data_IF_743099138728
#
_entry.id   IF_743099138728
#
_cell.length_a   1.000
_cell.length_b   1.000
_cell.length_c   1.000
_cell.angle_alpha   90.00
_cell.angle_beta   90.00
_cell.angle_gamma   90.00
#
_symmetry.space_group_name_H-M   'P 1'
#
loop_
_entity.id
_entity.type
_entity.pdbx_description
1 polymer ?
#
# COMPACT_ATOMS: atom_id res chain seq x y z
N UNK A 1 66.96 -60.08 -9.44
CA UNK A 1 65.51 -59.57 -9.83
C UNK A 1 64.45 -59.01 -8.78
N UNK A 2 64.83 -59.54 -7.85
CA UNK A 2 63.58 -58.93 -6.45
C UNK A 2 63.72 -57.86 -6.18
N UNK A 3 64.95 -56.96 -5.94
CA UNK A 3 65.19 -55.37 -5.77
C UNK A 3 64.58 -54.36 -7.05
N UNK A 4 63.93 -55.07 -8.53
CA UNK A 4 63.84 -54.48 -9.62
C UNK A 4 62.46 -54.10 -9.31
N UNK A 5 61.86 -55.27 -8.38
CA UNK A 5 60.39 -54.94 -8.78
C UNK A 5 59.65 -54.51 -7.55
N UNK A 6 60.55 -54.06 -6.85
CA UNK A 6 59.56 -53.49 -5.35
C UNK A 6 60.09 -51.95 -5.91
N UNK A 7 61.13 -51.21 -6.37
CA UNK A 7 61.07 -49.72 -7.14
C UNK A 7 60.23 -49.75 -8.56
N UNK A 8 59.47 -50.75 -8.57
CA UNK A 8 58.68 -50.15 -9.88
C UNK A 8 57.24 -50.16 -9.37
N UNK A 9 57.24 -51.16 -8.31
CA UNK A 9 55.69 -51.20 -7.54
C UNK A 9 56.04 -49.69 -6.41
N UNK A 10 56.63 -49.13 -6.31
CA UNK A 10 56.61 -47.97 -5.28
C UNK A 10 56.61 -46.62 -6.33
N UNK A 11 56.50 -46.64 -7.27
CA UNK A 11 56.63 -45.67 -8.33
C UNK A 11 55.50 -45.25 -9.24
N UNK A 12 54.82 -46.43 -9.17
CA UNK A 12 53.71 -46.53 -9.63
C UNK A 12 52.26 -45.93 -8.77
N UNK A 13 52.65 -46.40 -7.30
CA UNK A 13 51.85 -45.99 -6.18
C UNK A 13 52.22 -44.13 -5.48
N UNK A 14 53.27 -44.13 -6.22
CA UNK A 14 53.32 -42.43 -6.06
C UNK A 14 52.79 -42.02 -6.94
N UNK A 15 52.50 -42.75 -8.45
CA UNK A 15 51.65 -41.42 -9.75
C UNK A 15 50.61 -41.85 -9.41
N UNK A 16 49.86 -42.37 -8.26
CA UNK A 16 48.10 -42.49 -7.82
C UNK A 16 47.77 -41.58 -7.18
N UNK A 17 48.89 -40.99 -6.21
CA UNK A 17 48.53 -40.31 -5.24
C UNK A 17 48.39 -38.26 -5.79
N UNK A 18 48.52 -38.27 -7.29
CA UNK A 18 48.29 -36.79 -7.68
C UNK A 18 47.02 -36.87 -8.22
N UNK A 19 46.24 -37.49 -8.53
CA UNK A 19 45.18 -37.56 -9.44
C UNK A 19 43.64 -37.23 -8.41
N UNK A 20 44.07 -36.37 -7.00
CA UNK A 20 42.81 -35.63 -6.40
C UNK A 20 43.05 -34.66 -7.15
N UNK A 21 42.18 -34.58 -8.54
CA UNK A 21 41.91 -33.45 -9.05
C UNK A 21 41.16 -32.48 -8.25
N UNK A 22 41.36 -31.61 -8.23
CA UNK A 22 40.55 -29.92 -7.82
C UNK A 22 39.28 -30.28 -8.50
N UNK A 23 38.02 -30.83 -7.65
CA UNK A 23 36.84 -30.85 -7.86
C UNK A 23 36.18 -29.05 -8.61
N UNK A 24 36.07 -28.87 -9.92
CA UNK A 24 35.96 -27.10 -9.95
C UNK A 24 34.33 -27.15 -9.53
N UNK A 25 34.38 -26.72 -8.53
CA UNK A 25 33.08 -26.34 -7.80
C UNK A 25 32.41 -25.96 -8.90
N UNK A 26 31.66 -26.82 -9.94
CA UNK A 26 30.45 -25.91 -10.34
C UNK A 26 29.60 -24.78 -9.78
N UNK A 27 29.91 -23.64 -10.61
CA UNK A 27 29.19 -22.55 -10.07
C UNK A 27 27.93 -22.75 -10.01
N UNK A 28 27.57 -22.84 -8.54
CA UNK A 28 25.56 -22.69 -8.31
C UNK A 28 25.51 -21.41 -9.25
N UNK A 29 24.04 -22.09 -9.92
CA UNK A 29 23.44 -21.85 -10.83
C UNK A 29 22.43 -20.10 -10.08
N UNK A 30 22.68 -19.19 -10.57
CA UNK A 30 22.04 -17.82 -9.84
C UNK A 30 20.69 -18.27 -10.43
N UNK A 31 19.99 -18.59 -9.24
CA UNK A 31 18.45 -18.12 -9.52
C UNK A 31 18.19 -17.15 -8.92
N UNK A 32 18.06 -15.62 -8.13
CA UNK A 32 17.41 -15.26 -7.81
C UNK A 32 18.15 -13.59 -8.49
N UNK A 33 17.68 -12.36 -8.48
CA UNK A 33 18.04 -11.41 -8.47
C UNK A 33 18.14 -10.68 -6.81
N UNK A 34 18.77 -9.45 -6.39
CA UNK A 34 18.88 -8.69 -5.19
C UNK A 34 18.02 -7.88 -5.47
N UNK A 35 17.06 -7.35 -3.99
CA UNK A 35 16.47 -5.87 -3.87
C UNK A 35 17.17 -5.40 -3.01
N UNK A 36 17.62 -3.71 -3.53
CA UNK A 36 18.57 -3.27 -2.36
C UNK A 36 18.38 -2.28 -2.21
N UNK A 37 17.97 -1.56 -1.21
CA UNK A 37 17.84 -0.01 -0.96
C UNK A 37 18.36 0.77 0.39
N UNK A 38 18.50 2.32 0.29
CA UNK A 38 18.45 2.78 1.45
C UNK A 38 17.09 3.29 2.10
N UNK A 39 17.57 3.56 3.15
CA UNK A 39 15.92 4.36 4.12
C UNK A 39 16.33 5.03 4.42
N UNK A 40 15.68 6.22 4.48
CA UNK A 40 16.01 7.64 4.93
C UNK A 40 15.14 8.30 5.77
N UNK A 41 14.91 9.12 6.53
CA UNK A 41 14.39 10.41 6.99
C UNK A 41 14.48 11.62 6.10
N UNK A 42 13.04 12.02 5.53
CA UNK A 42 13.03 12.53 4.27
C UNK A 42 13.42 13.94 4.53
N UNK A 43 13.52 14.66 5.70
CA UNK A 43 13.49 15.91 6.22
C UNK A 43 15.12 16.24 6.60
N UNK A 44 15.65 15.43 7.42
CA UNK A 44 16.73 15.45 8.02
C UNK A 44 18.15 14.44 7.06
N UNK A 45 17.34 13.83 5.77
CA UNK A 45 18.33 12.63 5.02
C UNK A 45 19.15 11.57 6.18
N UNK A 46 18.65 11.80 7.40
CA UNK A 46 19.32 10.41 8.18
C UNK A 46 18.79 9.34 7.99
N UNK A 47 20.23 8.14 7.60
CA UNK A 47 19.56 7.04 7.45
C UNK A 47 19.08 6.17 9.09
N UNK A 48 18.18 5.65 8.71
CA UNK A 48 16.83 4.46 9.31
C UNK A 48 17.43 3.32 9.63
N UNK A 49 17.57 2.97 10.71
CA UNK A 49 17.55 1.84 11.59
C UNK A 49 16.70 1.04 11.93
N UNK A 50 16.36 -0.19 11.76
CA UNK A 50 15.30 -1.25 12.04
C UNK A 50 13.93 -0.48 11.27
N UNK A 51 14.08 -0.62 10.14
CA UNK A 51 12.69 -0.02 9.46
C UNK A 51 12.40 -1.74 9.12
N UNK A 52 10.96 -2.07 9.04
CA UNK A 52 10.67 -3.42 8.09
C UNK A 52 9.88 -2.89 7.23
N UNK A 53 10.71 -3.74 5.72
CA UNK A 53 10.68 -3.54 4.57
C UNK A 53 9.89 -4.84 4.62
N UNK A 54 8.50 -4.87 4.02
CA UNK A 54 7.76 -6.14 3.41
C UNK A 54 7.83 -5.91 1.91
N UNK A 55 7.85 -7.11 0.82
CA UNK A 55 7.79 -7.88 -0.19
C UNK A 55 6.47 -8.22 -0.82
N UNK A 56 6.22 -7.14 -1.41
CA UNK A 56 4.75 -7.64 -2.49
C UNK A 56 4.98 -8.38 -4.19
N UNK A 57 4.18 -9.00 -4.53
CA UNK A 57 3.91 -9.95 -5.67
C UNK A 57 3.04 -8.73 -6.34
N UNK A 58 3.83 -7.90 -7.39
CA UNK A 58 2.68 -6.79 -7.66
C UNK A 58 1.68 -7.69 -8.61
N UNK A 59 1.66 -8.70 -9.52
CA UNK A 59 0.87 -8.85 -10.46
C UNK A 59 -0.25 -9.42 -9.56
N UNK A 60 -0.51 -10.05 -8.69
CA UNK A 60 -0.92 -10.56 -7.10
C UNK A 60 -1.51 -9.87 -5.98
N UNK A 61 -0.84 -8.97 -5.93
CA UNK A 61 -0.85 -7.68 -5.28
C UNK A 61 -1.16 -8.08 -3.37
N UNK A 62 0.01 -9.27 -3.42
CA UNK A 62 0.17 -10.10 -2.38
C UNK A 62 1.56 -10.50 -1.40
N UNK A 63 1.84 -10.28 -0.37
CA UNK A 63 2.77 -10.33 0.47
C UNK A 63 3.85 -11.58 -0.34
N UNK A 64 4.62 -11.74 -0.42
CA UNK A 64 5.37 -12.84 -0.82
C UNK A 64 6.14 -13.21 -0.01
N UNK A 65 6.35 -13.29 1.23
CA UNK A 65 6.63 -13.75 2.81
C UNK A 65 7.87 -12.99 3.28
N UNK A 66 8.67 -12.61 2.03
CA UNK A 66 9.59 -11.67 2.41
C UNK A 66 9.98 -10.96 2.89
N UNK A 67 10.48 -10.97 4.14
CA UNK A 67 10.48 -9.40 4.91
C UNK A 67 11.94 -9.24 5.09
N UNK A 68 12.28 -7.83 5.48
CA UNK A 68 13.64 -7.55 5.71
C UNK A 68 13.78 -6.01 7.20
N UNK A 69 14.43 -5.93 7.66
CA UNK A 69 14.84 -4.93 8.41
C UNK A 69 16.01 -3.93 8.16
N UNK A 70 16.09 -2.81 8.03
CA UNK A 70 17.10 -2.04 7.95
C UNK A 70 18.33 -2.23 9.14
N UNK A 71 19.20 -2.29 8.24
CA UNK A 71 20.49 -1.82 9.90
C UNK A 71 20.99 -0.78 10.02
N UNK A 72 22.42 -0.37 10.35
CA UNK A 72 22.37 0.89 11.27
C UNK A 72 22.54 1.45 10.58
N UNK A 73 23.28 1.69 9.00
CA UNK A 73 23.81 2.45 8.26
C UNK A 73 22.15 2.65 7.17
N UNK A 74 20.94 2.47 7.85
CA UNK A 74 19.69 2.53 6.67
C UNK A 74 19.34 1.44 5.35
N UNK A 75 20.45 0.55 5.31
CA UNK A 75 20.68 -1.14 4.20
C UNK A 75 19.83 -1.83 4.63
N UNK A 76 18.98 -1.94 3.45
CA UNK A 76 18.64 -3.34 3.38
C UNK A 76 18.59 -4.39 1.90
N UNK A 77 18.32 -5.57 2.14
CA UNK A 77 18.97 -5.92 1.02
C UNK A 77 18.14 -7.45 1.05
N UNK A 78 17.16 -8.02 0.16
CA UNK A 78 16.49 -9.09 0.27
C UNK A 78 16.91 -9.75 -1.37
N UNK A 79 17.02 -11.20 -1.66
CA UNK A 79 16.87 -12.06 -2.47
C UNK A 79 15.74 -12.40 -3.23
N UNK A 80 14.98 -12.42 -4.12
CA UNK A 80 13.81 -12.53 -5.04
C UNK A 80 14.14 -13.39 -6.15
N UNK A 81 13.13 -14.37 -6.19
CA UNK A 81 12.87 -14.65 -7.82
C UNK A 81 12.62 -13.51 -8.36
N UNK A 82 12.66 -13.94 -10.05
CA UNK A 82 12.77 -12.35 -11.10
C UNK A 82 11.44 -12.33 -11.30
N UNK A 83 10.68 -11.36 -11.05
CA UNK A 83 9.35 -10.78 -11.30
C UNK A 83 9.07 -9.44 -10.74
N UNK A 84 7.77 -8.94 -10.86
CA UNK A 84 7.17 -7.47 -10.72
C UNK A 84 6.99 -7.31 -9.17
N UNK A 85 7.59 -6.41 -8.47
CA UNK A 85 7.01 -6.39 -7.04
C UNK A 85 6.80 -4.86 -6.62
N UNK A 86 6.78 -4.70 -5.59
CA UNK A 86 6.61 -3.25 -5.25
C UNK A 86 6.76 -3.52 -3.34
N UNK A 87 7.26 -2.67 -2.73
CA UNK A 87 7.59 -3.16 -1.41
C UNK A 87 6.47 -2.04 -0.24
N UNK A 88 6.76 -2.39 0.73
CA UNK A 88 5.87 -1.54 2.13
C UNK A 88 6.79 -1.39 3.20
N UNK A 89 6.96 -0.07 3.51
CA UNK A 89 7.97 0.42 4.90
C UNK A 89 7.20 0.66 5.86
N UNK A 90 7.59 0.24 7.04
CA UNK A 90 6.95 0.43 8.57
C UNK A 90 8.18 0.48 9.60
N UNK A 91 7.79 1.74 10.25
CA UNK A 91 8.86 1.76 11.98
C UNK A 91 7.89 2.59 12.79
N UNK A 92 8.66 2.09 13.92
CA UNK A 92 7.63 3.31 15.11
C UNK A 92 8.22 4.93 15.24
N UNK A 93 7.27 5.23 15.12
CA UNK A 93 7.97 6.85 15.29
C UNK A 93 7.67 7.43 13.39
N UNK A 94 7.90 6.33 12.59
CA UNK A 94 7.26 7.10 11.33
C UNK A 94 5.51 6.66 10.65
N UNK A 95 5.30 7.34 10.11
CA UNK A 95 4.16 6.94 8.76
C UNK A 95 4.97 5.80 7.76
N UNK A 96 4.08 4.94 7.68
CA UNK A 96 4.10 3.52 6.69
C UNK A 96 4.56 4.51 5.02
N UNK A 97 5.68 3.52 4.52
CA UNK A 97 5.36 4.07 3.26
C UNK A 97 5.20 2.94 2.53
N UNK A 98 4.15 3.19 1.02
CA UNK A 98 3.52 4.24 0.94
C UNK A 98 2.09 4.75 2.17
N UNK A 99 2.12 5.54 2.24
CA UNK A 99 0.54 6.38 3.00
C UNK A 99 -0.41 5.32 3.08
N UNK A 100 -1.43 5.04 4.06
CA UNK A 100 -2.66 4.37 4.08
C UNK A 100 -3.52 4.68 2.91
N UNK A 101 -4.01 3.70 1.96
CA UNK A 101 -5.19 4.27 0.86
C UNK A 101 -4.13 4.96 -0.37
N UNK A 102 -2.59 5.13 -0.57
CA UNK A 102 -2.11 5.31 -2.09
C UNK A 102 -1.24 3.85 -2.32
N UNK A 103 -1.37 3.55 -3.58
CA UNK A 103 -1.58 2.37 -3.89
C UNK A 103 0.57 2.78 -4.54
N UNK A 104 0.87 1.51 -4.11
CA UNK A 104 2.34 1.55 -4.42
C UNK A 104 2.75 0.88 -5.91
N UNK A 105 3.98 1.52 -6.20
CA UNK A 105 4.50 1.56 -7.71
C UNK A 105 5.07 0.43 -7.67
N UNK A 106 4.95 -0.14 -8.61
CA UNK A 106 5.85 -1.74 -8.53
C UNK A 106 7.40 -1.44 -9.53
N UNK A 107 7.72 -2.45 -9.58
CA UNK A 107 9.11 -2.48 -10.48
C UNK A 107 9.47 -3.70 -10.37
N UNK A 108 10.32 -4.05 -11.55
CA UNK A 108 11.25 -5.64 -11.45
C UNK A 108 12.77 -5.98 -11.34
N UNK A 109 12.33 -7.20 -10.64
CA UNK A 109 13.82 -8.13 -10.31
C UNK A 109 13.83 -8.99 -11.17
N UNK A 110 15.15 -8.55 -12.03
CA UNK A 110 16.09 -9.45 -12.87
C UNK A 110 16.77 -10.59 -12.20
N UNK A 111 16.99 -11.80 -12.86
CA UNK A 111 17.77 -12.45 -12.67
C UNK A 111 19.13 -12.18 -12.32
N UNK A 112 19.93 -12.61 -10.89
CA UNK A 112 21.79 -12.07 -11.24
C UNK A 112 21.44 -10.61 -11.46
N UNK A 113 20.85 -9.87 -10.85
CA UNK A 113 20.98 -7.83 -11.02
C UNK A 113 20.28 -7.70 -10.23
N UNK A 114 21.22 -6.46 -9.37
CA UNK A 114 20.58 -6.14 -8.32
C UNK A 114 19.45 -4.64 -8.76
N UNK A 115 18.74 -5.12 -8.48
CA UNK A 115 17.41 -3.36 -8.27
C UNK A 115 18.06 -2.89 -7.07
N UNK A 116 17.62 -1.77 -7.31
CA UNK A 116 17.97 -0.16 -6.04
C UNK A 116 16.63 -0.03 -6.23
N UNK A 117 16.01 0.61 -5.10
CA UNK A 117 14.80 1.03 -3.91
C UNK A 117 15.13 1.49 -3.54
N UNK A 118 15.26 3.05 -3.10
CA UNK A 118 15.60 3.62 -2.04
C UNK A 118 14.28 4.31 -1.62
N UNK A 119 13.90 4.12 -0.38
CA UNK A 119 13.10 4.66 0.43
C UNK A 119 13.07 6.16 1.47
N UNK A 120 12.55 6.99 1.33
CA UNK A 120 12.59 8.03 2.12
C UNK A 120 10.91 7.74 3.04
N UNK A 121 11.16 8.26 4.54
CA UNK A 121 9.64 7.75 5.19
C UNK A 121 9.90 9.23 6.21
N UNK A 122 8.69 9.56 6.61
CA UNK A 122 8.25 10.61 6.98
C UNK A 122 7.95 10.40 8.95
N UNK A 123 8.21 11.46 9.56
CA UNK A 123 7.78 11.27 11.00
C UNK A 123 6.22 11.07 11.42
N UNK A 124 5.56 9.77 12.18
CA UNK A 124 4.54 9.90 12.57
C UNK A 124 3.86 11.05 13.01
N UNK A 125 2.46 11.40 12.45
CA UNK A 125 1.80 12.12 13.20
C UNK A 125 1.31 11.56 14.83
N UNK A 126 1.39 10.44 14.99
CA UNK A 126 1.34 9.52 15.98
C UNK A 126 1.86 9.67 16.86
N UNK A 127 2.05 10.91 18.15
CA UNK A 127 2.62 11.35 18.97
C UNK A 127 2.71 9.95 20.45
N UNK A 128 4.04 9.29 20.77
CA UNK A 128 3.35 8.36 22.13
C UNK A 128 2.88 7.35 20.93
N UNK A 129 2.50 6.49 20.55
CA UNK A 129 2.20 5.45 19.80
C UNK A 129 2.67 4.40 20.07
N UNK A 130 2.05 3.11 20.85
CA UNK A 130 2.87 2.02 21.42
C UNK A 130 2.70 1.16 20.19
N UNK A 131 3.09 -0.10 20.27
CA UNK A 131 2.74 -1.33 19.27
C UNK A 131 2.24 -2.69 19.57
N UNK A 132 2.11 -3.28 18.70
CA UNK A 132 1.15 -4.53 18.92
C UNK A 132 1.96 -5.85 18.18
N UNK A 133 1.97 -7.29 19.39
CA UNK A 133 2.94 -8.05 18.61
C UNK A 133 2.33 -9.24 19.05
N UNK A 134 2.33 -10.02 17.73
CA UNK A 134 1.75 -11.70 17.84
C UNK A 134 2.26 -12.13 17.11
N UNK A 135 1.76 -13.43 16.83
CA UNK A 135 1.86 -14.61 15.99
C UNK A 135 0.60 -14.97 15.24
N UNK A 136 0.24 -15.34 13.90
CA UNK A 136 -0.84 -15.83 13.56
C UNK A 136 -0.16 -17.14 12.50
N UNK A 137 -1.40 -18.38 13.59
CA UNK A 137 -1.45 -19.77 13.37
C UNK A 137 -3.05 -20.26 13.09
N UNK A 138 -2.40 -21.33 11.74
CA UNK A 138 -3.61 -22.40 11.32
C UNK A 138 -3.31 -23.62 12.10
N UNK A 139 -4.10 -23.97 12.95
CA UNK A 139 -3.52 -24.87 14.01
C UNK A 139 -1.83 -24.71 14.24
N UNK A 140 -0.57 -25.75 13.83
CA UNK A 140 0.62 -25.81 14.73
C UNK A 140 1.26 -24.95 13.14
N UNK A 141 1.01 -24.65 12.27
CA UNK A 141 1.05 -24.15 11.44
C UNK A 141 1.24 -22.45 10.95
N UNK A 142 2.51 -21.93 10.64
CA UNK A 142 2.36 -20.16 10.92
C UNK A 142 1.85 -20.14 9.29
N UNK A 143 1.13 -19.03 9.81
CA UNK A 143 0.42 -18.05 8.56
C UNK A 143 1.08 -17.32 8.18
N UNK A 144 1.93 -16.76 7.10
CA UNK A 144 2.47 -15.82 6.31
C UNK A 144 1.56 -15.13 5.35
N UNK A 145 1.77 -13.78 5.37
CA UNK A 145 0.95 -12.83 4.20
C UNK A 145 -0.31 -12.83 4.82
N UNK A 146 -0.70 -12.78 6.19
CA UNK A 146 -1.61 -12.22 6.15
C UNK A 146 -1.84 -10.62 6.65
N UNK A 147 -2.57 -10.46 6.27
CA UNK A 147 -2.80 -8.84 7.04
C UNK A 147 -3.61 -8.83 8.02
N UNK A 148 -2.72 -8.11 9.37
CA UNK A 148 -3.61 -7.90 10.64
C UNK A 148 -3.87 -6.94 10.74
N UNK A 149 -4.88 -6.51 11.46
CA UNK A 149 -5.58 -5.11 11.53
C UNK A 149 -6.03 -5.04 12.91
N UNK A 150 -5.47 -3.95 13.94
CA UNK A 150 -6.30 -3.67 15.01
C UNK A 150 -6.96 -2.79 14.41
N UNK A 151 -8.23 -2.51 15.26
CA UNK A 151 -9.48 -1.50 15.01
C UNK A 151 -10.26 -1.37 16.00
N UNK A 152 -10.30 0.52 16.36
CA UNK A 152 -10.91 0.68 17.32
C UNK A 152 -11.93 1.70 16.82
N UNK A 153 -13.24 0.81 16.62
CA UNK A 153 -14.42 1.74 15.67
C UNK A 153 -14.70 3.02 14.80
N UNK A 154 -13.36 2.07 13.23
CA UNK A 154 -12.94 2.71 12.09
C UNK A 154 -11.51 3.15 12.19
N UNK A 155 -10.86 3.48 13.51
CA UNK A 155 -9.79 3.95 13.43
C UNK A 155 -8.77 2.81 13.51
N UNK A 156 -8.36 2.35 12.54
CA UNK A 156 -7.26 0.65 11.99
C UNK A 156 -5.92 1.16 11.92
N UNK A 157 -5.02 0.22 12.20
CA UNK A 157 -3.83 -0.46 12.49
C UNK A 157 -3.61 -1.29 11.92
N UNK A 158 -2.10 -1.50 11.29
CA UNK A 158 -1.91 -2.44 10.19
C UNK A 158 -0.60 -2.91 9.75
N UNK A 159 0.01 -4.47 9.40
CA UNK A 159 0.91 -5.20 9.21
C UNK A 159 0.70 -6.28 8.73
N UNK A 160 1.52 -6.92 7.96
CA UNK A 160 1.54 -8.15 7.11
C UNK A 160 2.32 -9.36 8.17
N UNK A 161 1.81 -10.77 8.44
CA UNK A 161 3.01 -11.28 9.07
C UNK A 161 4.08 -11.97 8.16
N UNK A 162 5.04 -12.46 8.63
CA UNK A 162 6.13 -12.83 8.49
C UNK A 162 5.93 -14.49 8.11
N UNK A 163 7.10 -15.03 7.36
CA UNK A 163 7.45 -16.94 7.31
C UNK A 163 6.88 -17.38 8.45
N UNK A 164 7.24 -16.70 9.82
CA UNK A 164 6.79 -17.75 10.73
C UNK A 164 5.35 -16.87 11.68
N UNK A 165 4.89 -16.57 10.76
CA UNK A 165 3.40 -16.46 11.33
C UNK A 165 3.75 -14.65 12.18
N UNK A 166 4.71 -14.20 12.89
CA UNK A 166 5.00 -13.03 13.20
C UNK A 166 4.52 -11.94 13.24
N UNK A 167 4.06 -10.95 13.91
CA UNK A 167 3.71 -9.57 13.37
C UNK A 167 4.16 -8.48 14.46
N UNK A 168 3.93 -7.24 13.78
CA UNK A 168 4.25 -5.95 14.84
C UNK A 168 3.49 -4.76 13.78
N UNK A 169 2.51 -4.01 14.89
CA UNK A 169 1.78 -2.77 14.38
C UNK A 169 2.60 -1.65 15.09
N UNK A 170 2.88 -1.06 14.36
CA UNK A 170 3.33 0.37 14.68
C UNK A 170 2.63 1.40 15.03
N UNK A 171 2.85 2.16 15.62
CA UNK A 171 2.42 3.39 15.93
C UNK A 171 1.10 3.71 16.28
N UNK A 172 0.25 2.73 17.15
CA UNK A 172 -0.87 2.53 17.66
C UNK A 172 -1.12 3.58 18.88
N UNK A 173 -2.14 4.31 18.89
CA UNK A 173 -2.35 5.04 19.96
C UNK A 173 -2.88 4.28 21.21
N UNK A 174 -2.91 4.72 22.60
CA UNK A 174 -2.95 4.10 23.48
C UNK A 174 -4.81 3.98 23.81
N UNK A 175 -5.26 2.59 23.09
CA UNK A 175 -6.71 2.64 23.26
C UNK A 175 -7.24 0.87 23.54
N UNK A 176 -8.02 0.16 23.35
CA UNK A 176 -8.30 -1.37 23.46
C UNK A 176 -8.92 -1.47 21.76
N UNK A 177 -8.34 -2.47 21.25
CA UNK A 177 -8.59 -2.74 19.42
C UNK A 177 -9.23 -4.43 19.62
N UNK A 178 -10.05 -4.25 18.41
CA UNK A 178 -10.23 -5.70 18.18
C UNK A 178 -9.13 -6.27 17.34
N UNK A 179 -8.54 -7.21 17.17
CA UNK A 179 -7.25 -7.38 16.15
C UNK A 179 -7.99 -8.47 15.54
N UNK A 180 -7.29 -8.53 14.01
CA UNK A 180 -8.10 -9.83 13.25
C UNK A 180 -7.09 -10.49 12.61
N UNK A 181 -6.90 -11.33 11.68
CA UNK A 181 -5.74 -11.22 10.55
C UNK A 181 -6.99 -11.95 9.75
N UNK A 182 -6.21 -11.52 8.15
CA UNK A 182 -7.05 -11.33 7.06
C UNK A 182 -6.18 -11.70 6.17
N UNK A 183 -6.98 -13.32 5.10
CA UNK A 183 -5.78 -13.69 4.08
C UNK A 183 -7.13 -13.92 3.58
N UNK A 184 -7.64 -14.64 2.13
CA UNK A 184 -7.83 -15.01 0.87
C UNK A 184 -7.99 -16.73 1.28
N UNK A 185 -8.78 -16.97 1.47
CA UNK A 185 -8.86 -18.82 1.97
C UNK A 185 -9.05 -18.90 3.60
N UNK A 186 -8.97 -18.04 4.45
CA UNK A 186 -8.76 -18.47 5.92
C UNK A 186 -9.96 -17.21 6.25
N UNK A 187 -10.85 -18.24 7.67
CA UNK A 187 -11.19 -17.00 8.36
C UNK A 187 -10.55 -17.17 9.50
N UNK A 188 -10.57 -15.92 10.48
CA UNK A 188 -9.70 -15.70 11.67
C UNK A 188 -10.74 -15.02 12.91
N UNK A 189 -10.07 -15.72 14.45
CA UNK A 189 -10.78 -14.89 15.54
C UNK A 189 -10.28 -14.06 15.96
N UNK A 190 -10.97 -13.45 16.40
CA UNK A 190 -10.36 -11.49 16.88
C UNK A 190 -10.08 -12.03 18.44
N UNK A 191 -8.80 -11.28 18.20
CA UNK A 191 -8.60 -11.13 19.84
C UNK A 191 -8.40 -9.51 19.94
N UNK A 192 -8.45 -9.58 21.10
CA UNK A 192 -8.65 -8.11 21.93
C UNK A 192 -7.02 -7.75 22.87
N UNK A 193 -6.83 -5.89 22.34
CA UNK A 193 -5.27 -5.76 22.98
C UNK A 193 -5.52 -4.74 23.42
N UNK A 194 -5.09 -4.17 24.16
CA UNK A 194 -5.08 -2.88 25.18
C UNK A 194 -3.51 -2.37 25.28
N UNK A 195 -3.24 -1.39 24.10
CA UNK A 195 -2.19 -0.48 24.07
C UNK A 195 -2.28 0.50 24.97
N UNK A 196 -0.47 0.40 25.49
CA UNK A 196 -0.30 1.43 26.80
C UNK A 196 0.63 2.67 25.46
N UNK A 197 0.99 3.96 26.38
CA UNK A 197 1.43 5.10 24.92
C UNK A 197 3.09 4.14 25.28
N UNK A 198 3.66 4.26 24.15
CA UNK A 198 5.29 4.46 24.06
C UNK A 198 5.62 2.74 24.65
N UNK A 199 4.47 1.80 24.67
CA UNK A 199 5.04 0.53 25.47
C UNK A 199 4.48 -0.85 24.36
N UNK A 200 5.08 -2.06 24.30
CA UNK A 200 4.27 -3.31 24.04
C UNK A 200 3.75 -3.91 24.29
N UNK A 201 2.65 -4.06 23.48
CA UNK A 201 1.64 -5.06 23.90
C UNK A 201 1.94 -6.46 23.19
N UNK A 202 2.63 -7.29 23.78
CA UNK A 202 2.66 -8.56 23.48
C UNK A 202 1.78 -9.77 23.55
N UNK A 203 1.89 -10.55 23.14
CA UNK A 203 0.92 -11.76 22.85
C UNK A 203 -0.26 -11.81 22.45
N UNK A 204 -0.63 -10.76 21.42
CA UNK A 204 -2.12 -10.71 20.39
C UNK A 204 -2.33 -12.21 19.27
N UNK A 205 -1.85 -13.08 19.78
CA UNK A 205 -1.83 -14.42 18.90
C UNK A 205 -3.24 -14.41 18.31
N UNK A 206 -3.17 -14.82 17.25
CA UNK A 206 -4.39 -14.93 15.99
C UNK A 206 -4.44 -16.11 15.66
N UNK A 207 -5.71 -16.92 16.07
CA UNK A 207 -6.07 -17.98 15.01
C UNK A 207 -7.00 -18.22 14.15
N UNK A 208 -5.95 -18.90 12.75
CA UNK A 208 -7.13 -18.62 11.25
C UNK A 208 -7.42 -20.13 11.53
N UNK A 209 -8.34 -20.49 10.45
CA UNK A 209 -8.69 -21.81 9.89
C UNK A 209 -9.18 -21.49 8.55
N UNK A 210 -8.74 -22.55 7.53
CA UNK A 210 -8.99 -22.52 6.24
C UNK A 210 -10.30 -22.87 6.11
N UNK A 211 -11.03 -22.53 4.90
CA UNK A 211 -11.88 -22.56 4.19
C UNK A 211 -13.14 -21.39 4.15
N UNK A 212 -12.34 -20.17 4.07
CA UNK A 212 -12.93 -19.23 3.08
C UNK A 212 -14.27 -19.29 2.11
N UNK A 213 -15.40 -19.24 1.83
CA UNK A 213 -15.87 -19.83 0.92
C UNK A 213 -17.18 -18.66 -0.40
N UNK A 214 -16.84 -17.16 0.35
CA UNK A 214 -17.20 -16.49 -0.33
C UNK A 214 -16.87 -15.55 -1.64
N UNK A 215 -17.63 -15.32 -2.67
CA UNK A 215 -17.38 -14.95 -3.86
C UNK A 215 -17.62 -13.63 -3.90
N UNK A 216 -17.14 -12.04 -4.52
CA UNK A 216 -17.17 -10.97 -5.00
C UNK A 216 -17.30 -11.04 -6.65
N UNK A 217 -18.28 -10.12 -7.07
CA UNK A 217 -18.06 -10.38 -8.34
C UNK A 217 -19.62 -9.01 -9.20
N UNK A 218 -18.77 -8.35 -9.96
CA UNK A 218 -19.62 -7.36 -10.15
C UNK A 218 -19.07 -6.92 -11.35
N UNK A 219 -19.83 -6.52 -12.44
CA UNK A 219 -19.53 -5.10 -13.70
C UNK A 219 -19.06 -4.06 -13.42
N UNK A 220 -17.96 -3.88 -14.27
CA UNK A 220 -17.34 -2.75 -14.45
C UNK A 220 -18.15 -2.17 -15.98
N UNK A 221 -18.48 -0.29 -15.37
CA UNK A 221 -18.97 0.46 -16.65
C UNK A 221 -17.70 1.42 -16.43
N UNK A 222 -17.28 1.17 -18.10
CA UNK A 222 -16.09 2.04 -18.09
C UNK A 222 -16.36 3.44 -19.15
N UNK A 223 -16.50 4.71 -18.21
CA UNK A 223 -17.03 6.38 -18.41
C UNK A 223 -15.63 6.47 -19.29
N UNK A 224 -13.99 5.79 -19.38
CA UNK A 224 -12.85 6.01 -19.73
C UNK A 224 -12.70 5.55 -21.21
N UNK A 225 -11.83 6.51 -22.05
CA UNK A 225 -11.30 6.10 -23.71
C UNK A 225 -10.43 5.09 -23.63
N UNK A 226 -10.62 3.75 -24.54
CA UNK A 226 -9.72 3.34 -24.89
C UNK A 226 -9.99 1.36 -23.91
N UNK A 227 -8.95 0.68 -24.52
CA UNK A 227 -8.46 -0.74 -23.63
C UNK A 227 -8.05 -0.53 -23.00
N UNK A 228 -8.91 -0.54 -21.12
CA UNK A 228 -8.09 -0.26 -20.16
C UNK A 228 -8.74 -1.36 -19.14
N UNK A 229 -7.13 -1.64 -18.16
CA UNK A 229 -7.05 -2.54 -17.67
C UNK A 229 -7.53 -1.87 -15.95
N UNK A 230 -8.25 -2.43 -15.18
CA UNK A 230 -8.94 -1.96 -13.60
C UNK A 230 -8.13 -3.27 -12.56
N UNK A 231 -7.40 -2.44 -11.79
CA UNK A 231 -7.27 -3.14 -10.79
C UNK A 231 -8.36 -3.36 -9.53
N UNK A 232 -9.24 -4.37 -9.63
CA UNK A 232 -9.87 -4.41 -8.25
C UNK A 232 -9.31 -5.37 -7.16
N UNK A 233 -9.53 -4.81 -5.79
CA UNK A 233 -8.88 -4.89 -4.95
C UNK A 233 -10.10 -4.83 -3.70
N UNK A 234 -10.32 -5.90 -2.56
CA UNK A 234 -11.10 -5.53 -1.61
C UNK A 234 -10.31 -5.24 -0.32
N UNK A 235 -10.76 -3.94 -0.15
CA UNK A 235 -9.98 -3.33 1.05
C UNK A 235 -10.19 -3.42 2.28
N UNK A 236 -9.30 -3.54 3.47
CA UNK A 236 -10.60 -3.08 4.80
C UNK A 236 -10.66 -1.90 4.69
N UNK A 237 -11.78 -1.93 5.38
CA UNK A 237 -12.41 -0.60 5.51
C UNK A 237 -11.67 0.64 6.78
N UNK A 238 -11.54 0.02 7.34
CA UNK A 238 -10.78 0.86 8.98
C UNK A 238 -9.08 1.23 8.51
N UNK A 239 -8.62 0.70 7.40
CA UNK A 239 -7.04 0.95 6.81
C UNK A 239 -7.40 1.17 5.21
N UNK A 240 -8.11 0.77 4.69
CA UNK A 240 -7.71 0.89 2.94
C UNK A 240 -6.97 -0.03 3.02
N UNK A 241 -6.12 -0.93 3.52
CA UNK A 241 -5.66 -1.96 2.89
C UNK A 241 -5.50 -3.09 2.39
N UNK A 242 -5.02 -3.64 0.92
CA UNK A 242 -6.07 -4.70 0.12
C UNK A 242 -5.58 -5.98 1.39
N UNK A 243 -6.54 -7.02 1.62
CA UNK A 243 -6.47 -7.66 1.73
C UNK A 243 -5.99 -9.08 0.69
N UNK A 244 -4.91 -9.48 1.09
CA UNK A 244 -3.87 -10.49 0.33
C UNK A 244 -4.59 -11.92 -0.18
N UNK A 245 -4.20 -11.77 -1.15
CA UNK A 245 -5.51 -12.46 -2.31
C UNK A 245 -6.57 -12.55 -3.10
N UNK A 246 -7.36 -11.51 -2.41
CA UNK A 246 -8.12 -10.99 -3.03
C UNK A 246 -7.94 -9.36 -3.82
N UNK A 247 -7.67 -9.74 -4.77
CA UNK A 247 -7.77 -8.41 -5.72
C UNK A 247 -7.08 -9.72 -7.57
N UNK A 248 -7.30 -8.37 -8.32
CA UNK A 248 -7.37 -8.87 -9.54
C UNK A 248 -7.31 -8.08 -10.38
N UNK A 249 -6.15 -7.85 -11.83
CA UNK A 249 -6.33 -6.68 -12.69
C UNK A 249 -7.52 -7.62 -13.97
N UNK A 250 -7.84 -6.53 -14.50
CA UNK A 250 -9.01 -7.26 -15.55
C UNK A 250 -8.80 -6.28 -16.72
N UNK A 251 -8.47 -6.41 -17.76
CA UNK A 251 -9.23 -5.72 -19.25
C UNK A 251 -10.69 -6.28 -19.38
N UNK A 252 -11.36 -6.93 -18.74
CA UNK A 252 -12.98 -7.13 -19.06
C UNK A 252 -13.91 -6.31 -18.15
N UNK A 253 -15.23 -6.50 -18.54
CA UNK A 253 -16.14 -5.61 -18.09
C UNK A 253 -16.81 -6.39 -16.21
N UNK A 254 -16.13 -7.17 -16.21
CA UNK A 254 -17.04 -7.99 -15.22
C UNK A 254 -15.16 -8.75 -14.22
N UNK A 255 -15.59 -8.58 -12.61
CA UNK A 255 -14.57 -8.93 -12.12
C UNK A 255 -15.09 -9.76 -11.03
N UNK A 256 -14.12 -11.10 -10.74
CA UNK A 256 -14.55 -11.75 -9.45
C UNK A 256 -13.51 -12.16 -8.80
N UNK A 257 -13.69 -12.39 -7.39
CA UNK A 257 -12.94 -12.41 -5.83
C UNK A 257 -13.26 -13.89 -5.56
N UNK A 258 -12.81 -14.68 -5.02
CA UNK A 258 -13.40 -15.87 -4.62
C UNK A 258 -12.36 -16.61 -3.64
N UNK A 259 -12.72 -17.31 -2.81
CA UNK A 259 -11.90 -17.08 -1.30
C UNK A 259 -12.01 -16.28 -0.56
N UNK A 260 -13.24 -15.64 -0.24
CA UNK A 260 -13.72 -14.16 0.24
C UNK A 260 -13.51 -14.57 1.65
N UNK A 261 -13.58 -14.24 3.03
CA UNK A 261 -13.62 -14.66 4.21
C UNK A 261 -14.65 -13.69 4.75
N UNK A 262 -15.44 -14.38 5.81
CA UNK A 262 -16.52 -13.89 5.71
C UNK A 262 -16.34 -12.33 6.79
N UNK A 263 -17.14 -11.29 6.47
CA UNK A 263 -16.78 -9.34 7.29
C UNK A 263 -17.06 -8.85 5.95
N UNK A 264 -16.47 -7.78 6.28
CA UNK A 264 -17.18 -5.90 5.92
C UNK A 264 -15.89 -5.25 4.70
N UNK A 265 -16.28 -5.61 3.73
CA UNK A 265 -14.75 -5.08 3.10
C UNK A 265 -15.28 -3.75 2.21
N UNK A 266 -14.53 -3.09 1.81
CA UNK A 266 -14.59 -2.03 0.63
C UNK A 266 -13.40 -2.48 -0.60
N UNK A 267 -14.78 -3.03 -1.75
CA UNK A 267 -14.49 -2.65 -3.38
C UNK A 267 -13.83 -1.67 -3.94
N UNK A 268 -12.11 -1.68 -4.10
CA UNK A 268 -11.88 -0.61 -5.12
C UNK A 268 -11.36 -1.44 -6.06
N UNK A 269 -11.59 -0.14 -7.08
CA UNK A 269 -10.73 -0.09 -9.18
C UNK A 269 -9.85 0.86 -9.00
N UNK A 270 -8.96 0.74 -9.34
CA UNK A 270 -7.42 1.58 -9.34
C UNK A 270 -6.49 0.51 -10.57
N UNK A 271 -5.72 0.97 -11.54
CA UNK A 271 -4.37 1.03 -12.16
C UNK A 271 -2.92 1.58 -11.65
N UNK A 272 -2.31 1.44 -11.55
CA UNK A 272 -1.47 1.67 -11.04
C UNK A 272 -0.83 2.83 -11.56
N UNK A 273 -1.55 3.87 -11.54
CA UNK A 273 -0.97 5.23 -11.90
C UNK A 273 -1.01 5.85 -13.60
N UNK A 274 -1.95 4.86 -14.39
CA UNK A 274 -2.65 5.15 -15.36
C UNK A 274 -3.59 5.72 -16.00
N UNK A 275 -4.47 7.08 -15.21
CA UNK A 275 -5.04 7.71 -15.77
C UNK A 275 -6.49 7.57 -15.31
N UNK A 276 -7.20 6.51 -14.74
CA UNK A 276 -8.19 5.77 -14.42
C UNK A 276 -8.23 6.01 -13.07
N UNK A 277 -9.73 6.37 -11.94
CA UNK A 277 -10.06 6.56 -11.19
C UNK A 277 -11.78 5.84 -11.36
N UNK A 278 -12.19 5.58 -9.81
CA UNK A 278 -13.45 5.33 -9.84
C UNK A 278 -14.07 6.80 -9.60
N UNK A 279 -15.26 6.14 -10.31
CA UNK A 279 -16.33 7.23 -10.70
C UNK A 279 -17.04 8.13 -9.27
N UNK A 280 -16.50 9.07 -9.20
CA UNK A 280 -17.32 9.86 -7.77
C UNK A 280 -18.33 9.80 -7.83
N UNK A 281 -19.16 9.87 -9.01
CA UNK A 281 -20.52 10.11 -9.17
C UNK A 281 -21.02 8.68 -8.81
N UNK A 282 -20.83 7.39 -9.19
CA UNK A 282 -21.15 6.30 -8.90
C UNK A 282 -21.42 6.32 -7.12
N UNK A 283 -20.09 6.42 -6.64
CA UNK A 283 -20.09 6.56 -5.22
C UNK A 283 -21.14 7.48 -4.36
N UNK A 284 -21.42 8.59 -5.23
CA UNK A 284 -22.21 9.41 -4.41
C UNK A 284 -23.74 9.10 -4.43
N UNK A 285 -24.09 8.11 -5.56
CA UNK A 285 -25.08 7.46 -5.64
C UNK A 285 -25.71 6.52 -5.25
N UNK A 286 -24.96 5.54 -5.07
CA UNK A 286 -24.71 4.19 -4.58
C UNK A 286 -24.18 4.16 -3.34
N UNK A 287 -23.41 4.82 -2.83
CA UNK A 287 -22.46 5.18 -1.30
C UNK A 287 -21.13 4.44 -1.48
N UNK A 288 -20.30 4.47 -0.54
CA UNK A 288 -19.36 3.64 -0.78
C UNK A 288 -19.55 2.11 -0.89
N UNK A 289 -18.41 1.34 -2.03
CA UNK A 289 -19.01 0.18 -2.49
C UNK A 289 -18.38 -0.48 -1.35
N UNK A 290 -19.13 -0.35 -0.37
CA UNK A 290 -18.90 -2.05 1.25
C UNK A 290 -19.47 -2.85 0.57
N UNK A 291 -19.18 -4.04 0.90
CA UNK A 291 -19.19 -5.50 0.89
C UNK A 291 -19.51 -6.00 2.53
N UNK A 292 -20.51 -6.57 2.88
CA UNK A 292 -20.27 -7.62 4.03
C UNK A 292 -20.49 -9.02 2.65
N UNK A 293 -19.82 -10.16 3.37
CA UNK A 293 -19.19 -11.71 2.72
C UNK A 293 -19.92 -12.35 4.50
N UNK A 294 -20.90 -13.02 3.82
CA UNK A 294 -21.30 -14.19 4.99
C UNK A 294 -21.36 -15.62 4.20
N UNK A 295 -20.35 -16.22 3.87
CA UNK A 295 -20.71 -16.49 2.95
C UNK A 295 -21.39 -16.78 1.04
N UNK A 296 -21.31 -17.40 0.33
CA UNK A 296 -22.20 -17.29 -1.10
C UNK A 296 -21.44 -16.01 -2.08
N UNK A 297 -22.36 -15.80 -3.05
CA UNK A 297 -21.97 -14.96 -3.73
C UNK A 297 -22.76 -13.18 -4.01
N UNK A 298 -21.63 -12.25 -3.94
CA UNK A 298 -22.24 -11.17 -3.82
C UNK A 298 -21.96 -10.07 -4.89
N UNK A 299 -22.64 -9.32 -5.60
CA UNK A 299 -22.73 -8.75 -6.79
C UNK A 299 -22.50 -7.36 -6.08
N UNK A 300 -21.24 -6.90 -6.80
CA UNK A 300 -20.77 -5.22 -6.39
C UNK A 300 -20.29 -4.34 -7.92
N UNK A 301 -21.39 -4.14 -8.84
CA UNK A 301 -20.73 -3.26 -10.07
C UNK A 301 -20.04 -1.77 -9.42
N UNK A 302 -19.56 -1.04 -10.26
CA UNK A 302 -19.26 -0.46 -10.04
C UNK A 302 -18.66 0.62 -11.48
N UNK A 303 -18.33 1.98 -11.44
CA UNK A 303 -17.80 2.88 -12.58
C UNK A 303 -16.76 3.39 -12.57
N UNK A 304 -15.70 3.55 -13.47
CA UNK A 304 -14.48 4.09 -13.46
C UNK A 304 -14.62 4.95 -15.01
N UNK A 305 -13.51 6.40 -14.40
CA UNK A 305 -13.21 7.19 -15.32
C UNK A 305 -11.81 7.95 -15.44
N UNK A 306 -11.46 8.48 -16.41
CA UNK A 306 -10.27 9.18 -16.51
C UNK A 306 -10.30 10.20 -15.24
N UNK A 307 -8.76 9.87 -14.75
CA UNK A 307 -8.67 11.14 -13.85
C UNK A 307 -8.21 12.21 -14.09
N UNK A 308 -8.15 13.35 -12.97
CA UNK A 308 -7.54 14.77 -13.03
C UNK A 308 -6.05 14.56 -13.28
N UNK A 309 -4.74 15.54 -13.67
CA UNK A 309 -3.91 15.06 -13.71
C UNK A 309 -3.30 16.43 -12.75
N UNK A 310 -2.58 16.16 -11.35
CA UNK A 310 -2.32 17.20 -10.81
C UNK A 310 -0.75 17.62 -11.15
N UNK A 311 -0.67 18.72 -11.10
CA UNK A 311 0.95 19.52 -11.34
C UNK A 311 1.46 19.83 -10.40
N UNK A 312 1.31 20.54 -9.05
CA UNK A 312 1.88 20.81 -7.87
C UNK A 312 1.36 21.39 -6.61
N UNK A 313 1.59 20.78 -5.59
CA UNK A 313 2.49 19.86 -5.49
C UNK A 313 2.62 18.61 -5.72
N UNK A 314 3.06 17.71 -6.49
CA UNK A 314 2.93 16.36 -6.58
C UNK A 314 3.95 15.73 -7.26
N UNK A 315 4.21 14.34 -6.23
CA UNK A 315 5.39 13.16 -6.41
C UNK A 315 5.25 12.83 -8.00
N UNK A 316 6.72 12.46 -8.57
CA UNK A 316 6.46 11.83 -9.77
C UNK A 316 5.86 10.36 -9.83
N UNK A 317 5.45 10.16 -11.29
CA UNK A 317 4.78 8.81 -11.18
C UNK A 317 5.20 7.83 -11.38
N UNK A 318 6.52 7.33 -11.11
CA UNK A 318 7.12 6.61 -10.41
C UNK A 318 7.58 6.22 -9.18
N UNK A 319 7.16 7.66 -8.07
CA UNK A 319 7.19 7.46 -6.33
C UNK A 319 5.81 7.58 -5.97
N UNK A 320 5.92 6.87 -4.91
CA UNK A 320 4.54 7.25 -3.96
C UNK A 320 5.20 8.30 -2.02
N UNK A 321 6.82 8.82 -2.77
CA UNK A 321 7.05 9.44 -1.64
C UNK A 321 6.83 10.91 -1.89
N UNK A 322 6.40 11.47 -0.60
CA UNK A 322 5.94 13.11 -0.93
C UNK A 322 7.12 13.85 -1.37
N UNK A 323 6.72 15.12 -1.84
CA UNK A 323 7.37 15.97 -2.16
C UNK A 323 7.33 17.30 -1.39
N UNK A 324 8.71 17.40 -1.03
CA UNK A 324 8.81 18.53 0.01
C UNK A 324 8.94 19.99 -0.42
N UNK A 325 7.96 21.02 0.32
CA UNK A 325 7.45 22.19 -0.07
C UNK A 325 7.84 23.09 1.05
N UNK A 326 8.02 24.38 0.68
CA UNK A 326 9.08 24.99 1.67
C UNK A 326 8.06 26.22 2.21
N UNK A 327 6.48 25.96 2.09
CA UNK A 327 5.44 26.84 2.63
C UNK A 327 4.29 26.18 3.12
N UNK A 328 3.66 26.18 4.33
CA UNK A 328 2.74 25.78 5.20
C UNK A 328 1.43 26.54 4.16
N UNK A 329 1.22 27.57 3.09
CA UNK A 329 0.47 28.02 2.63
C UNK A 329 0.93 27.48 0.93
N UNK A 330 0.88 25.95 0.16
CA UNK A 330 1.22 25.77 -0.96
C UNK A 330 0.19 26.18 -1.78
N UNK A 331 0.27 26.45 -3.01
CA UNK A 331 -0.54 26.67 -4.29
C UNK A 331 -0.66 24.99 -5.14
N UNK A 332 -1.66 25.00 -4.99
CA UNK A 332 -2.08 23.81 -5.68
C UNK A 332 -2.64 23.67 -7.31
N UNK A 333 -2.03 23.24 -8.39
CA UNK A 333 -2.65 22.93 -9.67
C UNK A 333 -2.35 21.88 -9.73
N UNK A 334 -3.39 21.99 -11.14
CA UNK A 334 -4.25 20.26 -12.02
C UNK A 334 -4.31 20.46 -13.52
N UNK A 335 -4.53 20.08 -14.62
CA UNK A 335 -4.86 20.18 -15.77
C UNK A 335 -6.47 20.34 -15.91
N UNK A 336 -7.06 21.06 -16.68
CA UNK A 336 -8.92 21.16 -17.19
C UNK A 336 -8.85 19.86 -17.69
N UNK A 337 -10.02 19.52 -16.81
CA UNK A 337 -10.55 18.18 -17.03
C UNK A 337 -12.35 18.88 -17.98
N UNK A 338 -12.30 18.67 -18.63
CA UNK A 338 -13.32 18.54 -19.94
C UNK A 338 -14.60 18.50 -19.14
N UNK A 339 -15.81 19.76 -19.89
CA UNK A 339 -17.30 19.67 -19.24
C UNK A 339 -17.21 20.02 -17.98
N UNK A 340 -16.33 20.52 -17.15
CA UNK A 340 -16.32 20.41 -15.44
C UNK A 340 -16.94 22.50 -15.77
N UNK A 341 -17.88 22.21 -14.51
CA UNK A 341 -18.43 23.44 -13.94
C UNK A 341 -17.54 24.10 -13.03
N UNK A 342 -17.46 23.18 -12.07
CA UNK A 342 -16.18 23.89 -10.66
C UNK A 342 -15.62 22.64 -10.31
N UNK A 343 -14.08 23.00 -9.61
CA UNK A 343 -13.33 21.90 -9.04
C UNK A 343 -13.34 22.36 -7.46
N UNK A 344 -13.53 21.36 -6.90
CA UNK A 344 -13.70 20.76 -4.94
C UNK A 344 -11.83 20.74 -5.40
N UNK A 345 -11.00 21.43 -4.06
CA UNK A 345 -10.03 20.79 -3.37
C UNK A 345 -10.01 20.26 -2.24
N UNK A 346 -9.54 18.72 -2.11
CA UNK A 346 -9.47 18.66 -0.62
C UNK A 346 -8.23 18.03 -0.18
N UNK A 347 -7.84 18.18 0.95
CA UNK A 347 -6.69 18.22 1.59
C UNK A 347 -7.07 17.43 2.78
N UNK A 348 -5.67 16.17 3.30
CA UNK A 348 -5.70 15.05 4.54
C UNK A 348 -4.38 15.39 4.60
N UNK A 349 -4.41 15.11 6.04
CA UNK A 349 -2.96 14.05 6.99
C UNK A 349 -2.74 13.03 6.21
N UNK A 350 -2.07 12.52 6.35
CA UNK A 350 -1.19 11.13 5.99
C UNK A 350 -2.51 9.84 6.45
N UNK A 351 -3.77 10.50 7.45
CA UNK A 351 -4.27 9.41 8.11
C UNK A 351 -5.31 9.45 7.70
N UNK A 352 -5.58 10.37 6.63
CA UNK A 352 -6.91 10.79 5.87
C UNK A 352 -7.96 11.68 6.34
N UNK A 353 -7.30 12.09 7.80
CA UNK A 353 -8.21 13.08 8.05
C UNK A 353 -8.34 14.24 7.54
N UNK A 354 -9.19 14.83 7.36
CA UNK A 354 -9.32 16.50 6.58
C UNK A 354 -9.31 17.29 6.92
N UNK A 355 -8.50 18.16 6.37
CA UNK A 355 -7.86 19.25 6.83
C UNK A 355 -7.95 20.53 5.84
N UNK A 356 -8.66 20.57 5.22
CA UNK A 356 -9.14 21.47 4.32
C UNK A 356 -10.00 21.52 2.90
N UNK A 357 -10.92 22.43 2.37
CA UNK A 357 -12.04 21.88 1.54
C UNK A 357 -12.85 20.22 1.85
N UNK A 358 -12.80 19.90 0.27
CA UNK A 358 -13.68 18.52 0.76
C UNK A 358 -15.06 18.73 0.64
N UNK A 359 -15.49 17.31 1.06
CA UNK A 359 -17.05 17.89 1.45
C UNK A 359 -18.16 17.56 2.67
N UNK A 360 -19.07 18.04 2.98
CA UNK A 360 -19.88 17.30 3.65
C UNK A 360 -20.62 16.01 3.84
N UNK A 361 -20.46 15.75 5.26
CA UNK A 361 -21.11 14.07 5.36
C UNK A 361 -21.86 13.95 3.94
N UNK A 362 -21.32 13.00 3.49
CA UNK A 362 -22.47 12.15 2.23
C UNK A 362 -21.91 13.28 0.73
N UNK A 363 -20.96 13.74 0.81
CA UNK A 363 -20.85 14.58 -0.32
C UNK A 363 -22.13 15.68 -0.62
N UNK A 364 -23.44 16.33 0.68
CA UNK A 364 -24.17 16.84 0.61
C UNK A 364 -24.01 18.35 -0.33
N UNK A 365 -22.78 18.99 0.53
CA UNK A 365 -22.12 20.08 0.28
C UNK A 365 -21.00 20.35 0.18
N UNK A 366 -20.43 20.93 -1.12
CA UNK A 366 -18.65 21.37 -1.15
C UNK A 366 -18.46 22.16 -0.72
N UNK A 367 -17.72 22.17 0.32
CA UNK A 367 -16.42 23.12 1.69
C UNK A 367 -16.25 24.09 0.75
N UNK A 368 -15.37 24.34 -1.01
CA UNK A 368 -14.64 25.14 -1.53
C UNK A 368 -14.98 24.59 -2.29
N UNK A 369 -15.19 26.04 -3.30
CA UNK A 369 -16.04 25.82 -5.18
C UNK A 369 -14.85 26.56 -5.49
N UNK A 370 -14.10 26.02 -6.84
CA UNK A 370 -13.00 27.21 -7.58
C UNK A 370 -13.85 26.55 -8.82
N UNK A 371 -13.98 28.02 -9.52
CA UNK A 371 -14.75 27.95 -10.63
C UNK A 371 -13.62 27.18 -11.94
N UNK A 372 -14.62 26.53 -13.07
CA UNK A 372 -13.58 25.88 -13.64
C UNK A 372 -12.96 26.81 -14.66
N UNK A 373 -13.02 28.20 -15.20
CA UNK A 373 -11.95 29.01 -14.97
C UNK A 373 -10.58 28.93 -14.66
N UNK A 374 -10.39 28.13 -13.37
CA UNK A 374 -9.49 28.17 -12.41
C UNK A 374 -8.61 27.21 -12.24
N UNK A 375 -7.19 26.85 -12.39
CA UNK A 375 -6.81 25.38 -12.37
C UNK A 375 -5.56 25.41 -11.59
N UNK A 376 -5.97 26.16 -10.18
CA UNK A 376 -4.60 26.92 -9.02
C UNK A 376 -5.43 27.64 -8.02
N UNK A 377 -5.17 27.24 -7.04
CA UNK A 377 -5.75 27.50 -5.36
C UNK A 377 -4.78 27.44 -4.28
N UNK A 378 -4.34 28.74 -3.52
CA UNK A 378 -3.61 28.90 -2.28
C UNK A 378 -4.07 27.84 -1.37
N UNK A 379 -3.69 27.55 -0.63
CA UNK A 379 -4.13 26.73 0.78
C UNK A 379 -4.57 27.71 1.69
N UNK A 380 -6.07 27.40 1.93
CA UNK A 380 -6.83 28.21 2.99
C UNK A 380 -7.45 29.24 2.13
N UNK A 381 -7.36 29.81 1.19
CA UNK A 381 -7.83 30.64 0.43
C UNK A 381 -9.15 31.13 0.24
N UNK A 382 -9.95 31.89 1.08
CA UNK A 382 -11.11 32.24 2.07
C UNK A 382 -11.91 32.52 0.84
N UNK A 383 -11.33 33.21 -0.63
CA UNK A 383 -12.39 33.45 -1.79
C UNK A 383 -13.17 32.56 -2.48
N UNK A 384 -12.76 31.08 -2.45
CA UNK A 384 -13.53 29.62 -2.40
C UNK A 384 -14.26 29.01 -1.83
N UNK A 385 -14.24 29.26 -0.23
CA UNK A 385 -15.28 29.03 0.55
C UNK A 385 -14.89 28.86 2.06
N UNK A 386 -15.04 27.62 2.60
CA UNK A 386 -14.71 27.62 3.85
C UNK A 386 -13.07 27.43 4.61
N UNK A 387 -12.22 28.21 6.10
CA UNK A 387 -11.39 28.30 6.24
C UNK A 387 -10.57 26.58 5.96
N UNK A 388 -9.76 26.52 6.04
CA UNK A 388 -9.12 25.05 6.94
C UNK A 388 -9.40 24.80 8.28
N UNK A 389 -9.48 23.56 8.31
CA UNK A 389 -10.28 22.81 9.76
C UNK A 389 -8.46 23.27 10.92
N UNK A 390 -7.62 23.17 10.30
CA UNK A 390 -6.26 22.82 11.33
C UNK A 390 -5.17 23.45 9.85
N UNK A 391 -4.01 24.17 10.18
CA UNK A 391 -3.26 24.99 9.59
C UNK A 391 -2.22 23.57 9.56
N UNK A 392 -1.15 23.52 7.98
CA UNK A 392 -0.20 22.77 7.50
C UNK A 392 1.04 23.25 8.86
N UNK A 393 1.42 21.76 9.08
CA UNK A 393 2.69 22.29 9.73
C UNK A 393 3.93 21.33 9.31
N UNK A 394 5.04 22.10 9.84
CA UNK A 394 5.78 21.45 9.40
C UNK A 394 6.67 20.52 9.99
N UNK A 395 6.93 19.46 9.03
CA UNK A 395 7.70 18.00 9.12
C UNK A 395 6.55 17.12 8.96
N UNK A 396 5.58 17.97 9.00
CA UNK A 396 4.44 16.48 8.44
C UNK A 396 3.89 16.55 7.33
N UNK A 397 3.25 15.13 6.62
CA UNK A 397 2.77 14.97 5.44
C UNK A 397 1.37 15.13 5.54
N UNK A 398 1.10 15.34 4.12
CA UNK A 398 -0.52 15.86 3.73
C UNK A 398 -0.30 15.18 2.17
N UNK A 399 -1.59 15.11 1.94
CA UNK A 399 -2.34 14.67 0.60
C UNK A 399 -3.21 15.48 0.13
N UNK A 400 -3.51 15.37 -1.29
CA UNK A 400 -4.06 16.28 -1.32
C UNK A 400 -4.71 15.71 -3.13
N UNK A 401 -6.05 16.28 -3.11
CA UNK A 401 -6.71 15.86 -4.40
C UNK A 401 -7.67 16.78 -4.88
N UNK A 402 -8.33 16.98 -6.12
CA UNK A 402 -9.12 17.43 -6.76
C UNK A 402 -9.92 16.77 -7.87
N UNK A 403 -11.33 17.84 -7.44
CA UNK A 403 -12.78 16.42 -7.98
C UNK A 403 -12.60 17.54 -9.16
N UNK A 404 -13.55 17.03 -9.89
CA UNK A 404 -14.05 17.82 -10.73
C UNK A 404 -15.75 17.83 -10.88
N UNK A 405 -16.57 18.99 -11.10
CA UNK A 405 -17.96 18.84 -11.06
C UNK A 405 -18.68 19.25 -12.29
N UNK A 406 -19.84 18.89 -11.88
CA UNK A 406 -20.71 19.41 -13.28
C UNK A 406 -22.11 19.63 -12.96
N UNK A 407 -22.53 20.44 -12.97
CA UNK A 407 -23.90 21.30 -12.26
C UNK A 407 -24.94 20.64 -13.48
N UNK A 408 -25.69 20.18 -12.93
CA UNK A 408 -26.89 19.60 -13.18
C UNK A 408 -28.32 20.39 -13.72
N UNK A 409 -28.32 20.75 -14.38
CA UNK A 409 -29.57 21.67 -14.76
C UNK A 409 -30.93 21.06 -14.43
N UNK A 410 -31.13 19.97 -14.68
CA UNK A 410 -32.17 19.27 -14.81
C UNK A 410 -32.93 18.85 -13.02
N UNK A 411 -32.00 18.86 -12.09
CA UNK A 411 -32.47 18.88 -11.14
C UNK A 411 -31.86 19.49 -10.06
N UNK A 412 -30.93 20.96 -10.58
CA UNK A 412 -30.79 22.06 -10.11
C UNK A 412 -29.15 21.55 -9.00
N UNK A 413 -28.92 20.45 -8.92
CA UNK A 413 -28.20 20.05 -7.76
C UNK A 413 -26.69 19.90 -9.26
N UNK A 414 -25.64 18.75 -8.67
CA UNK A 414 -24.28 19.07 -9.42
C UNK A 414 -24.28 17.68 -9.32
N UNK A 415 -22.86 16.91 -10.24
CA UNK A 415 -22.68 15.52 -10.25
C UNK A 415 -21.00 15.51 -10.64
N UNK A 416 -20.48 14.85 -9.50
CA UNK A 416 -18.91 14.53 -9.26
C UNK A 416 -18.74 13.65 -10.84
N UNK A 417 -17.67 14.56 -12.11
CA UNK A 417 -17.62 13.83 -12.86
C UNK A 417 -15.97 13.33 -13.53
N UNK A 418 -14.92 13.23 -12.20
CA UNK A 418 -13.78 12.52 -12.02
C UNK A 418 -12.94 13.18 -10.79
N UNK A 419 -11.77 12.67 -10.44
CA UNK A 419 -11.20 13.04 -9.15
C UNK A 419 -9.50 12.69 -9.59
N UNK A 420 -8.85 13.48 -9.28
CA UNK A 420 -7.00 12.93 -9.41
C UNK A 420 -6.89 11.45 -8.53
N UNK A 421 -5.96 10.66 -9.01
CA UNK A 421 -5.57 9.76 -9.28
C UNK A 421 -4.98 9.60 -7.43
N UNK A 422 -4.76 8.80 -6.38
CA UNK A 422 -4.42 8.24 -5.30
C UNK A 422 -3.17 8.31 -4.78
N UNK A 423 -1.76 8.17 -5.66
CA UNK A 423 -0.95 7.93 -5.63
C UNK A 423 0.05 9.33 -6.05
N UNK A 424 -0.98 10.42 -6.51
CA UNK A 424 -0.16 11.90 -6.62
C UNK A 424 -0.23 12.55 -5.68
N UNK A 425 0.15 13.64 -5.69
CA UNK A 425 -0.28 14.69 -4.65
C UNK A 425 -0.03 14.67 -2.78
N UNK A 426 0.57 13.53 -2.95
CA UNK A 426 1.70 13.41 -1.51
C UNK A 426 2.63 14.72 -1.40
N UNK A 427 2.21 15.68 -0.44
CA UNK A 427 3.21 16.37 0.03
C UNK A 427 4.06 16.49 1.44
N UNK A 428 5.23 17.01 1.94
CA UNK A 428 5.78 17.53 3.32
C UNK A 428 5.86 18.92 3.17
N UNK A 429 5.47 19.53 4.18
CA UNK A 429 6.06 20.78 4.58
C UNK A 429 7.26 20.53 5.41
N UNK A 430 8.19 21.68 4.72
CA UNK A 430 9.84 21.89 5.37
C UNK A 430 9.24 22.74 6.60
#
# INVERSE_FOLDING_TARGET
MKNILKLLSLSILASLLFVVGCKKEEPVPVTTGTLKGTITDIISASALADVLVIVFDANTNSPTGASVYSGVDGVYSVELDPGAYFVKAAKQGYEKSPPPTVSPISFDVSLGVETVKDIEMFESTVTNGGWITGRVMAGDIAVAGALIVADNAGDGYSTISDEEGNYTIFNVPAATYAVNAWLAGYNSTEVSASVTASTETAGADIAMTEGASGSVTGAITFLATGNIEVDVALTHPSTGETIPGLSTITASSVYELTNVPDGMYLARASYNNDGIVMDPDWIIKNGEPFVTVSGGVIDRPFSVTNSIEVLTPSNVASSVEAVVVATTIPTFEWTPYSSTSDYVIEVTDANGKLIWGGFTARFASKNVVIPSGSTSVAFGDLSVGNPPVENLVSGKTYRWRVYASKNNNATGGWNLISVSEDQRGLFIVE
#
